data_IF_347844372308
#
_entry.id   IF_347844372308
#
_cell.length_a   1.000
_cell.length_b   1.000
_cell.length_c   1.000
_cell.angle_alpha   90.00
_cell.angle_beta   90.00
_cell.angle_gamma   90.00
#
_symmetry.space_group_name_H-M   'P 1'
#
loop_
_entity.id
_entity.type
_entity.pdbx_description
1 polymer ?
#
# COMPACT_ATOMS: atom_id res chain seq x y z
N UNK A 1 -3.02 10.66 11.53
CA UNK A 1 -2.08 10.68 10.68
C UNK A 1 -0.50 10.56 11.75
N UNK A 2 -0.01 11.81 11.97
CA UNK A 2 1.19 11.77 12.96
C UNK A 2 1.10 10.41 14.21
N UNK A 3 0.31 10.25 14.95
CA UNK A 3 0.31 9.19 15.85
C UNK A 3 0.79 8.09 15.27
N UNK A 4 0.38 7.67 14.29
CA UNK A 4 0.27 6.51 13.42
C UNK A 4 1.89 6.88 13.15
N UNK A 5 2.06 7.38 12.81
CA UNK A 5 3.80 7.97 12.14
C UNK A 5 4.95 7.63 13.35
N UNK A 6 4.31 8.47 14.60
CA UNK A 6 5.15 8.27 15.97
C UNK A 6 4.88 7.32 16.61
N UNK A 7 4.76 5.97 16.08
CA UNK A 7 4.31 4.69 16.74
C UNK A 7 5.39 3.90 15.80
N UNK A 8 6.01 4.55 14.31
CA UNK A 8 6.92 3.77 13.53
C UNK A 8 6.31 3.44 12.50
N UNK A 9 4.94 3.28 11.93
CA UNK A 9 4.57 2.51 11.17
C UNK A 9 4.49 3.77 9.90
N UNK A 10 5.05 3.35 8.64
CA UNK A 10 5.08 4.15 7.16
C UNK A 10 3.81 4.16 7.33
N UNK A 11 4.08 5.70 6.40
CA UNK A 11 3.00 6.26 5.59
C UNK A 11 3.23 6.64 4.08
N UNK A 12 2.47 6.02 3.07
CA UNK A 12 2.57 6.02 2.01
C UNK A 12 1.23 7.01 1.06
N UNK A 13 1.92 7.46 -0.33
CA UNK A 13 0.76 8.10 -0.13
C UNK A 13 -0.21 7.55 -1.08
N UNK A 14 -1.53 7.57 -1.23
CA UNK A 14 -2.67 6.86 -2.05
C UNK A 14 -3.55 8.01 -2.98
N UNK A 15 -3.13 9.15 -3.55
CA UNK A 15 -3.92 10.49 -4.15
C UNK A 15 -4.30 11.33 -2.93
N UNK A 16 -4.19 12.63 -3.48
CA UNK A 16 -5.20 13.87 -2.75
C UNK A 16 -6.80 13.77 -2.83
N UNK A 17 -6.76 13.48 -4.51
CA UNK A 17 -8.03 13.49 -4.67
C UNK A 17 -8.71 12.24 -5.11
N UNK A 18 -8.55 10.96 -4.78
CA UNK A 18 -8.99 9.64 -5.47
C UNK A 18 -9.06 9.37 -6.94
N UNK A 19 -8.62 9.75 -7.38
CA UNK A 19 -9.11 10.38 -9.21
C UNK A 19 -8.41 8.61 -9.67
N UNK A 20 -9.29 8.31 -10.60
CA UNK A 20 -8.90 7.10 -11.40
C UNK A 20 -7.53 7.31 -12.76
N UNK A 21 -6.26 7.21 -12.12
CA UNK A 21 -4.79 7.42 -12.69
C UNK A 21 -4.74 6.75 -14.04
N UNK A 22 -5.76 6.06 -14.28
CA UNK A 22 -5.58 4.90 -15.75
C UNK A 22 -6.17 5.81 -16.60
N UNK A 23 -6.58 7.06 -16.28
CA UNK A 23 -7.80 8.57 -17.60
C UNK A 23 -7.36 9.88 -17.11
N UNK A 24 -6.22 10.00 -16.42
CA UNK A 24 -5.68 11.32 -16.30
C UNK A 24 -4.39 11.48 -16.99
N UNK A 25 -3.81 12.33 -17.66
CA UNK A 25 -2.05 12.82 -18.12
C UNK A 25 -1.03 12.18 -16.48
N UNK A 26 0.26 12.12 -16.70
CA UNK A 26 1.39 11.99 -16.54
C UNK A 26 1.24 12.96 -15.20
N UNK A 27 1.50 14.26 -15.75
CA UNK A 27 1.58 15.56 -15.12
C UNK A 27 0.25 15.88 -14.32
N UNK A 28 -0.90 15.26 -14.57
CA UNK A 28 -1.51 15.23 -13.46
C UNK A 28 -1.72 14.23 -12.23
N UNK A 29 -1.20 13.05 -12.31
CA UNK A 29 -1.08 12.07 -11.61
C UNK A 29 0.21 12.80 -10.78
N UNK A 30 0.83 13.41 -10.98
CA UNK A 30 2.28 14.19 -10.47
C UNK A 30 1.99 14.91 -9.70
N UNK A 31 1.10 15.98 -10.53
CA UNK A 31 0.29 17.06 -9.31
C UNK A 31 -0.22 16.81 -8.15
N UNK A 32 -1.36 15.81 -8.83
CA UNK A 32 -1.59 15.44 -7.19
C UNK A 32 -1.51 14.34 -5.74
N UNK A 33 -0.39 13.54 -6.44
CA UNK A 33 0.61 13.37 -5.92
C UNK A 33 1.54 14.31 -4.75
N UNK A 34 2.27 15.13 -5.52
CA UNK A 34 2.89 16.35 -4.96
C UNK A 34 2.10 17.19 -4.01
N UNK A 35 0.66 17.05 -4.23
CA UNK A 35 -0.27 17.62 -3.27
C UNK A 35 -0.47 17.26 -1.53
N UNK A 36 -0.29 15.38 -1.91
CA UNK A 36 -0.49 14.74 -1.10
C UNK A 36 0.71 14.80 -0.07
N UNK A 37 1.50 14.69 -0.88
CA UNK A 37 2.99 14.59 -0.25
C UNK A 37 3.29 16.27 0.93
N UNK A 38 2.69 16.92 -0.22
CA UNK A 38 3.36 18.20 1.08
C UNK A 38 2.30 18.41 2.39
N UNK A 39 1.33 17.68 1.97
CA UNK A 39 0.16 17.49 3.40
C UNK A 39 0.90 16.53 4.22
N UNK A 40 1.14 15.29 3.88
CA UNK A 40 2.20 14.26 4.38
C UNK A 40 3.45 14.56 5.37
N UNK A 41 3.93 15.52 4.76
CA UNK A 41 4.96 15.85 5.08
C UNK A 41 4.90 16.61 6.12
N UNK A 42 4.07 17.98 5.96
CA UNK A 42 4.01 19.33 7.17
C UNK A 42 3.37 18.05 8.13
N UNK A 43 2.76 16.91 7.99
CA UNK A 43 2.63 16.29 9.96
C UNK A 43 3.63 15.28 10.25
N UNK A 44 4.16 15.28 9.26
CA UNK A 44 5.46 14.21 9.48
C UNK A 44 6.57 14.42 9.51
N UNK A 45 7.42 15.10 9.25
CA UNK A 45 8.50 16.26 8.80
C UNK A 45 8.86 15.13 7.26
N UNK A 46 8.52 14.23 6.88
CA UNK A 46 8.51 13.44 5.78
C UNK A 46 7.58 12.99 4.38
N UNK A 47 8.80 13.13 3.51
CA UNK A 47 8.08 12.96 1.83
C UNK A 47 7.48 11.87 2.11
N UNK A 48 6.53 11.14 1.51
CA UNK A 48 6.07 9.53 1.42
C UNK A 48 7.29 9.14 -0.05
N UNK A 49 7.84 7.94 -0.03
CA UNK A 49 8.18 7.74 -1.16
C UNK A 49 7.68 6.29 -1.79
N UNK A 50 7.31 5.74 -1.32
CA UNK A 50 5.63 4.78 -1.56
C UNK A 50 4.45 5.35 -2.04
N UNK A 51 3.97 5.11 -2.83
CA UNK A 51 2.59 5.47 -3.70
C UNK A 51 1.62 4.11 -4.18
N UNK A 52 0.62 4.05 -3.60
CA UNK A 52 -0.16 3.34 -4.47
C UNK A 52 -1.20 4.14 -5.19
N UNK A 53 -2.02 3.88 -6.51
CA UNK A 53 -2.81 4.02 -7.08
C UNK A 53 -4.44 4.00 -6.43
N UNK A 54 -5.34 4.61 -6.42
CA UNK A 54 -6.81 4.55 -6.14
C UNK A 54 -7.57 3.67 -6.90
N UNK A 55 -7.95 2.64 -6.25
CA UNK A 55 -8.58 0.95 -6.64
C UNK A 55 -7.46 0.59 -7.31
N UNK A 56 -6.16 0.48 -7.03
CA UNK A 56 -5.07 -0.25 -7.58
C UNK A 56 -4.59 0.12 -8.82
N UNK A 57 -5.63 1.00 -9.44
CA UNK A 57 -5.09 0.70 -10.93
C UNK A 57 -4.31 1.42 -11.96
N UNK A 58 -3.68 0.63 -12.72
CA UNK A 58 -2.22 0.77 -13.53
C UNK A 58 -2.39 0.83 -14.65
N UNK A 59 -1.33 1.44 -15.34
CA UNK A 59 -0.98 1.59 -16.87
C UNK A 59 0.30 1.81 -16.85
N UNK A 60 1.25 2.07 -17.92
CA UNK A 60 2.77 2.38 -18.05
C UNK A 60 3.09 3.73 -17.82
N UNK A 61 1.60 4.49 -17.91
CA UNK A 61 1.69 6.23 -17.73
C UNK A 61 1.93 6.67 -16.16
N UNK A 62 0.91 5.62 -15.57
CA UNK A 62 0.71 5.36 -13.74
C UNK A 62 2.29 5.76 -13.44
N UNK A 63 2.54 4.28 -13.91
CA UNK A 63 4.36 3.29 -13.22
C UNK A 63 5.03 4.87 -13.52
N UNK A 64 5.21 4.80 -14.62
CA UNK A 64 6.57 6.06 -14.75
C UNK A 64 6.26 6.99 -14.28
N UNK A 65 4.78 7.89 -14.38
CA UNK A 65 4.88 8.99 -13.57
C UNK A 65 5.02 8.83 -12.32
N UNK A 66 5.23 7.58 -11.69
CA UNK A 66 5.48 7.31 -10.18
C UNK A 66 6.93 7.70 -9.93
N UNK A 67 7.65 6.73 -10.58
CA UNK A 67 9.01 6.48 -11.17
C UNK A 67 10.40 8.02 -11.50
N UNK A 68 9.07 8.68 -12.46
CA UNK A 68 10.16 10.05 -12.99
C UNK A 68 9.79 10.92 -12.02
N UNK A 69 9.03 10.73 -10.77
CA UNK A 69 8.79 11.87 -9.76
C UNK A 69 9.53 11.29 -8.38
N UNK A 70 10.38 9.94 -8.55
CA UNK A 70 10.99 9.46 -7.46
C UNK A 70 10.25 8.99 -6.55
N UNK A 71 9.38 8.08 -6.78
CA UNK A 71 8.51 7.44 -5.92
C UNK A 71 8.04 6.29 -6.69
N UNK A 72 8.07 4.87 -5.66
CA UNK A 72 7.89 3.45 -6.01
C UNK A 72 6.59 2.97 -6.05
N UNK A 73 5.49 2.49 -6.69
CA UNK A 73 4.63 2.09 -7.20
C UNK A 73 4.34 1.00 -6.41
N UNK A 74 3.23 0.49 -5.24
CA UNK A 74 3.22 -0.66 -5.01
C UNK A 74 1.77 -0.88 -4.86
N UNK A 75 1.58 -2.28 -5.18
CA UNK A 75 0.67 -2.96 -5.26
C UNK A 75 0.59 -3.86 -3.83
N UNK A 76 -0.87 -4.99 -3.64
CA UNK A 76 -0.86 -6.19 -2.92
C UNK A 76 -0.64 -7.57 -3.40
N UNK A 77 0.00 -8.31 -2.85
CA UNK A 77 -0.77 -10.23 -3.45
C UNK A 77 -1.64 -10.30 -2.29
N UNK A 78 -2.29 -9.90 -1.28
CA UNK A 78 -3.36 -10.74 -0.83
C UNK A 78 -4.59 -9.24 -0.42
N UNK A 79 -5.60 -9.62 -0.91
CA UNK A 79 -6.60 -9.03 -0.57
C UNK A 79 -7.78 -9.32 0.39
N UNK A 80 -8.03 -8.84 1.44
CA UNK A 80 -9.07 -9.10 2.44
C UNK A 80 -10.36 -9.17 2.20
N UNK A 81 -10.26 -8.13 1.08
CA UNK A 81 -11.87 -7.42 0.68
C UNK A 81 -12.78 -7.73 2.00
N UNK A 82 -12.35 -6.35 2.70
CA UNK A 82 -12.18 -5.89 3.91
C UNK A 82 -13.80 -4.56 3.72
N UNK A 83 -14.51 -4.15 2.33
CA UNK A 83 -14.94 -3.08 2.34
C UNK A 83 -16.89 -3.98 2.27
N UNK A 84 -17.49 -2.89 2.18
CA UNK A 84 -18.77 -3.26 2.11
C UNK A 84 -19.40 -4.20 2.81
N UNK A 85 -20.04 -5.48 2.85
CA UNK A 85 -21.16 -6.03 4.29
C UNK A 85 -20.13 -6.99 4.18
N UNK A 86 -18.57 -6.81 4.26
CA UNK A 86 -17.75 -8.32 4.78
C UNK A 86 -17.89 -8.40 5.72
N UNK A 87 -18.22 -9.44 6.20
CA UNK A 87 -18.13 -10.09 7.34
C UNK A 87 -16.35 -10.73 7.82
N UNK A 88 -16.41 -10.40 9.24
CA UNK A 88 -14.94 -10.42 9.93
C UNK A 88 -14.45 -11.87 9.83
N UNK A 89 -15.24 -13.11 9.92
CA UNK A 89 -14.39 -14.05 9.43
C UNK A 89 -13.61 -14.25 8.06
N UNK A 90 -14.81 -13.93 7.16
CA UNK A 90 -14.69 -13.72 5.68
C UNK A 90 -13.00 -12.81 5.27
N UNK A 91 -12.57 -11.73 6.11
CA UNK A 91 -11.70 -10.91 6.44
C UNK A 91 -10.77 -11.79 6.87
N UNK A 92 -11.07 -12.43 7.78
CA UNK A 92 -10.05 -12.98 8.58
C UNK A 92 -9.16 -14.28 8.30
N UNK A 93 -10.25 -15.30 7.39
CA UNK A 93 -9.89 -16.47 6.36
C UNK A 93 -9.22 -16.08 4.84
N UNK A 94 -9.07 -15.02 4.37
CA UNK A 94 -8.44 -14.21 2.86
C UNK A 94 -7.13 -13.50 3.83
N UNK A 95 -7.29 -13.15 4.67
CA UNK A 95 -5.70 -12.33 4.98
C UNK A 95 -4.68 -13.28 5.47
N UNK A 96 -5.44 -14.21 6.67
CA UNK A 96 -4.81 -15.27 7.29
C UNK A 96 -4.21 -16.23 5.79
N UNK A 97 -5.57 -17.44 5.16
CA UNK A 97 -5.04 -18.40 4.68
C UNK A 97 -4.12 -18.06 3.30
N UNK A 98 -3.81 -17.24 2.52
CA UNK A 98 -3.23 -17.21 1.83
C UNK A 98 -1.68 -16.35 2.23
N UNK A 99 -1.28 -15.72 2.96
CA UNK A 99 -0.58 -15.25 3.59
C UNK A 99 0.89 -15.93 3.30
N UNK A 100 1.66 -15.58 2.76
CA UNK A 100 3.37 -16.28 2.31
C UNK A 100 4.33 -15.22 2.62
N UNK A 101 5.21 -15.67 2.79
CA UNK A 101 6.57 -14.83 2.78
C UNK A 101 6.72 -13.87 1.96
N UNK A 102 6.64 -12.71 2.10
CA UNK A 102 7.11 -11.58 1.39
C UNK A 102 5.78 -11.17 0.78
N UNK A 103 4.81 -11.35 1.30
CA UNK A 103 3.16 -10.41 0.73
C UNK A 103 2.89 -9.38 1.27
N UNK A 104 2.30 -8.48 0.64
CA UNK A 104 1.58 -7.01 1.26
C UNK A 104 -0.22 -7.59 0.92
N UNK A 105 -0.43 -7.01 2.28
CA UNK A 105 -1.96 -7.80 2.82
C UNK A 105 -2.37 -6.29 2.56
N UNK A 106 -3.39 -6.21 1.59
CA UNK A 106 -4.46 -4.73 1.98
C UNK A 106 -5.71 -5.17 2.84
N UNK A 107 -6.05 -4.12 3.98
CA UNK A 107 -6.96 -3.51 4.17
C UNK A 107 -6.93 -2.47 4.80
N UNK A 108 -8.35 -1.57 4.78
CA UNK A 108 -8.96 -0.47 4.69
C UNK A 108 -9.54 0.12 5.85
N UNK A 109 -8.86 1.21 6.26
CA UNK A 109 -9.77 1.84 7.43
C UNK A 109 -11.17 2.16 7.23
N UNK A 110 -11.75 2.46 8.47
CA UNK A 110 -12.96 2.95 8.44
C UNK A 110 -14.27 1.82 8.07
N UNK A 111 -13.56 0.49 7.70
CA UNK A 111 -14.67 -0.56 7.46
C UNK A 111 -15.65 -1.01 8.77
N UNK A 112 -16.46 -1.39 8.61
CA UNK A 112 -17.14 -2.28 9.86
C UNK A 112 -15.97 -2.97 10.67
N UNK A 113 -15.65 -4.23 9.93
CA UNK A 113 -15.30 -5.24 10.80
C UNK A 113 -14.03 -5.76 10.50
N UNK A 114 -13.13 -4.66 9.72
CA UNK A 114 -11.42 -4.67 9.80
C UNK A 114 -10.72 -4.43 10.91
N UNK A 115 -11.23 -3.48 11.82
CA UNK A 115 -10.44 -2.96 13.14
C UNK A 115 -10.65 -4.19 14.71
N UNK A 116 -12.39 -4.56 14.30
CA UNK A 116 -12.06 -5.82 15.24
C UNK A 116 -11.90 -6.90 14.96
N UNK A 117 -11.39 -7.54 13.92
CA UNK A 117 -10.66 -8.69 13.72
C UNK A 117 -9.44 -8.42 13.23
N UNK A 118 -8.70 -7.14 12.98
CA UNK A 118 -7.37 -6.92 13.15
C UNK A 118 -6.29 -7.69 14.24
N UNK A 119 -6.83 -7.24 15.05
CA UNK A 119 -5.86 -7.88 16.25
C UNK A 119 -5.58 -9.80 16.11
N UNK A 120 -6.73 -10.09 15.63
CA UNK A 120 -6.89 -11.42 15.58
C UNK A 120 -6.02 -12.22 14.24
N UNK A 121 -6.00 -11.19 13.35
CA UNK A 121 -5.01 -11.45 11.96
C UNK A 121 -4.06 -11.58 12.47
N UNK A 122 -3.51 -10.46 13.14
CA UNK A 122 -2.07 -10.00 13.25
C UNK A 122 -1.62 -11.21 14.12
N UNK A 123 -2.63 -11.82 15.50
CA UNK A 123 -1.64 -13.17 16.25
C UNK A 123 -2.07 -13.93 15.89
N UNK A 124 -2.32 -14.17 14.71
CA UNK A 124 -2.69 -15.51 14.21
C UNK A 124 -1.39 -15.76 12.73
N UNK A 125 -0.88 -14.41 12.34
CA UNK A 125 0.54 -14.27 11.51
C UNK A 125 1.72 -14.35 12.12
N UNK A 126 1.83 -13.47 12.95
CA UNK A 126 3.16 -13.07 13.76
C UNK A 126 3.83 -14.49 14.44
N UNK A 127 3.06 -15.84 14.29
CA UNK A 127 3.20 -17.11 15.11
C UNK A 127 4.66 -17.05 13.64
N UNK A 128 4.46 -17.04 12.73
CA UNK A 128 5.05 -17.20 11.47
C UNK A 128 5.86 -16.60 10.48
N UNK A 129 5.23 -15.11 10.82
CA UNK A 129 5.94 -13.78 9.88
C UNK A 129 6.41 -13.07 10.65
N UNK A 130 7.43 -12.16 10.56
CA UNK A 130 7.42 -10.73 10.78
C UNK A 130 6.97 -9.53 9.87
N UNK A 131 6.49 -9.07 11.21
CA UNK A 131 5.45 -7.78 10.11
C UNK A 131 6.72 -6.60 10.01
N UNK A 132 7.14 -6.34 8.89
CA UNK A 132 8.30 -5.25 8.44
C UNK A 132 7.00 -4.04 7.89
N UNK A 133 7.85 -2.78 7.11
CA UNK A 133 7.46 -1.64 6.87
C UNK A 133 7.23 -2.11 5.39
N UNK A 134 7.17 -1.31 4.27
CA UNK A 134 6.95 -1.78 2.60
C UNK A 134 8.57 -1.40 2.57
N UNK A 135 8.92 -0.34 2.54
CA UNK A 135 10.18 -0.60 2.68
C UNK A 135 11.23 -0.93 3.21
N UNK A 136 11.06 -1.71 4.04
CA UNK A 136 11.99 -2.89 4.62
C UNK A 136 12.00 -4.11 3.52
N UNK A 137 10.66 -4.32 3.29
CA UNK A 137 10.29 -5.49 2.36
C UNK A 137 10.40 -5.68 0.48
N UNK A 138 10.72 -4.38 0.09
CA UNK A 138 10.83 -4.42 -0.87
C UNK A 138 11.83 -3.73 -1.75
N UNK A 139 13.29 -5.05 -2.79
CA UNK A 139 14.27 -4.12 -3.09
C UNK A 139 14.12 -3.05 -3.78
N UNK A 140 15.15 -2.26 -3.49
CA UNK A 140 15.16 -0.72 -4.05
C UNK A 140 16.22 -0.70 -5.07
N UNK A 141 17.10 -1.43 -5.51
CA UNK A 141 17.50 -1.31 -6.21
C UNK A 141 18.25 -2.56 -6.59
N UNK A 142 18.53 -3.10 -8.12
CA UNK A 142 19.20 -4.22 -8.16
C UNK A 142 18.59 -5.72 -8.40
N UNK A 143 17.05 -5.56 -8.54
CA UNK A 143 15.98 -6.01 -8.59
C UNK A 143 15.76 -5.68 -10.46
N UNK A 144 14.33 -7.17 -10.83
CA UNK A 144 13.52 -7.28 -11.84
C UNK A 144 12.82 -7.18 -11.06
N UNK A 145 11.06 -7.14 -12.08
CA UNK A 145 9.61 -7.12 -11.60
C UNK A 145 9.05 -8.47 -12.91
N UNK A 146 8.74 -9.70 -12.67
CA UNK A 146 8.27 -10.55 -13.24
C UNK A 146 6.45 -9.94 -14.03
N UNK A 147 6.11 -10.62 -14.48
CA UNK A 147 4.88 -10.33 -15.09
C UNK A 147 3.75 -10.26 -14.21
N UNK A 148 3.85 -10.53 -13.51
CA UNK A 148 3.15 -10.73 -12.02
C UNK A 148 2.90 -9.58 -11.06
N UNK A 149 4.25 -8.93 -11.18
CA UNK A 149 4.65 -7.57 -10.36
C UNK A 149 5.37 -7.57 -9.08
N UNK A 150 6.13 -9.14 -9.25
CA UNK A 150 6.19 -9.28 -7.99
C UNK A 150 8.34 -8.84 -8.17
N UNK A 151 8.78 -8.63 -7.10
CA UNK A 151 10.32 -8.20 -7.38
C UNK A 151 10.62 -9.46 -7.42
N UNK A 152 12.40 -9.81 -7.59
CA UNK A 152 13.05 -10.48 -7.84
C UNK A 152 14.87 -9.79 -7.59
N UNK A 153 15.49 -10.13 -6.78
CA UNK A 153 16.87 -9.56 -6.70
C UNK A 153 17.62 -10.37 -7.86
N UNK A 154 17.98 -9.33 -8.54
CA UNK A 154 19.12 -9.38 -9.91
C UNK A 154 20.58 -11.00 -9.54
#
# INVERSE_FOLDING_TARGET
MKKIYDRGHEIGNHSYSHADYTKISAEAITADLDKCDGIVESITGERPYLMRAPSGGYNNTVVKAAEDSGRMYIQWSVDGIDYGDAEAQDIYERSVRRTQNGDIILLHNGTKNTAAILPKILEALECKYEFVTVSELIYKDNYVIDNTGRQFQK
#
